data_IF_928567211308
#
_entry.id   IF_928567211308
#
_cell.length_a   1.000
_cell.length_b   1.000
_cell.length_c   1.000
_cell.angle_alpha   90.00
_cell.angle_beta   90.00
_cell.angle_gamma   90.00
#
_symmetry.space_group_name_H-M   'P 1'
#
loop_
_entity.id
_entity.type
_entity.pdbx_description
1 polymer ?
#
# COMPACT_ATOMS: atom_id res chain seq x y z
N UNK A 1 -19.02 -17.16 10.30
CA UNK A 1 -17.52 -16.46 9.28
C UNK A 1 -17.16 -17.43 10.87
N UNK A 2 -16.42 -18.02 11.06
CA UNK A 2 -15.75 -18.41 12.24
C UNK A 2 -14.41 -17.23 12.16
N UNK A 3 -13.68 -17.04 12.85
CA UNK A 3 -12.42 -15.90 12.93
C UNK A 3 -12.48 -14.56 12.16
N UNK A 4 -13.34 -14.53 11.95
CA UNK A 4 -13.64 -12.68 11.47
C UNK A 4 -14.16 -12.38 12.55
N UNK A 5 -13.04 -10.99 12.94
CA UNK A 5 -12.83 -9.70 13.99
C UNK A 5 -13.21 -8.50 13.08
N UNK A 6 -14.05 -7.49 14.06
CA UNK A 6 -14.60 -6.64 13.12
C UNK A 6 -13.78 -5.73 14.00
N UNK A 7 -12.90 -4.74 13.69
CA UNK A 7 -12.96 -3.21 14.47
C UNK A 7 -13.34 -2.29 13.97
N UNK A 8 -14.27 -1.24 14.34
CA UNK A 8 -14.83 -0.09 14.07
C UNK A 8 -13.81 0.90 14.08
N UNK A 9 -13.19 1.77 13.05
CA UNK A 9 -13.10 3.15 13.33
C UNK A 9 -14.11 4.07 13.15
N UNK A 10 -14.59 4.64 14.17
CA UNK A 10 -16.25 5.51 14.44
C UNK A 10 -15.76 6.89 14.09
N UNK A 11 -14.21 7.23 13.35
CA UNK A 11 -14.11 8.39 12.86
C UNK A 11 -13.71 8.18 11.66
N UNK A 12 -13.96 7.14 10.48
CA UNK A 12 -13.42 7.29 9.27
C UNK A 12 -14.53 8.41 8.50
N UNK A 13 -14.59 8.96 8.44
CA UNK A 13 -15.33 9.79 7.63
C UNK A 13 -14.59 11.52 7.91
N UNK A 14 -13.42 11.21 9.17
CA UNK A 14 -12.54 12.40 9.24
C UNK A 14 -10.98 12.03 9.40
N UNK A 15 -10.88 10.75 9.10
CA UNK A 15 -9.88 10.02 9.18
C UNK A 15 -9.49 9.18 8.14
N UNK A 16 -7.89 8.64 7.86
CA UNK A 16 -7.10 8.05 6.58
C UNK A 16 -6.88 6.86 7.55
N UNK A 17 -6.30 6.07 6.80
CA UNK A 17 -5.48 4.07 6.00
C UNK A 17 -4.75 4.42 7.79
N UNK A 18 -3.44 5.11 8.05
CA UNK A 18 -3.18 4.91 9.11
C UNK A 18 -3.69 4.77 10.44
N UNK A 19 -4.64 6.19 10.40
CA UNK A 19 -6.12 5.73 11.95
C UNK A 19 -6.35 4.94 11.88
N UNK A 20 -7.10 4.43 10.56
CA UNK A 20 -7.90 2.86 10.30
C UNK A 20 -7.17 2.04 10.88
N UNK A 21 -6.25 1.95 10.21
CA UNK A 21 -4.71 0.81 10.75
C UNK A 21 -4.96 0.13 12.21
N UNK A 22 -4.96 1.80 12.45
CA UNK A 22 -4.30 1.29 13.99
C UNK A 22 -5.11 1.59 15.14
N UNK A 23 -6.64 1.62 14.67
CA UNK A 23 -7.88 1.06 15.11
C UNK A 23 -7.82 -0.21 15.40
N UNK A 24 -7.25 -1.01 14.75
CA UNK A 24 -7.12 -2.50 15.20
C UNK A 24 -5.73 -2.43 15.83
N UNK A 25 -5.03 -2.31 16.17
CA UNK A 25 -3.60 -1.90 16.85
C UNK A 25 -3.17 -3.25 17.53
N UNK A 26 -4.32 -3.47 18.39
CA UNK A 26 -4.31 -5.10 19.23
C UNK A 26 -4.38 -6.17 18.57
N UNK A 27 -5.22 -5.88 17.20
CA UNK A 27 -5.42 -7.45 16.53
C UNK A 27 -3.38 -7.60 15.62
N UNK A 28 -2.38 -6.37 15.49
CA UNK A 28 -1.30 -6.64 14.69
C UNK A 28 -0.53 -7.49 15.49
N UNK A 29 -0.60 -8.82 15.50
CA UNK A 29 0.37 -10.27 16.06
C UNK A 29 0.77 -10.46 15.37
N UNK A 30 2.75 -11.18 15.90
CA UNK A 30 2.71 -12.37 14.48
C UNK A 30 2.97 -11.53 13.19
N UNK A 31 3.03 -12.59 12.30
CA UNK A 31 2.98 -12.58 10.65
C UNK A 31 1.16 -11.96 10.24
N UNK A 32 1.89 -10.68 9.85
CA UNK A 32 0.56 -9.59 9.69
C UNK A 32 0.49 -9.43 8.00
N UNK A 33 -0.67 -9.21 7.63
CA UNK A 33 -0.91 -9.16 6.03
C UNK A 33 -2.07 -8.21 6.29
N UNK A 34 -1.43 -6.96 5.25
CA UNK A 34 -2.72 -5.62 5.10
C UNK A 34 -2.56 -5.59 4.02
N UNK A 35 -4.07 -5.57 3.82
CA UNK A 35 -4.90 -4.91 1.95
C UNK A 35 -5.73 -4.05 2.34
N UNK A 36 -5.57 -3.32 1.11
CA UNK A 36 -7.01 -1.87 0.91
C UNK A 36 -8.09 -3.06 0.88
N UNK A 37 -9.37 -2.41 0.70
CA UNK A 37 -10.55 -2.73 0.57
C UNK A 37 -11.25 -2.75 -0.91
N UNK A 38 -9.95 -1.82 -1.65
CA UNK A 38 -10.88 -1.28 -2.89
C UNK A 38 -9.31 -1.89 -4.08
N UNK A 39 -8.96 -2.93 -3.90
CA UNK A 39 -8.20 -3.10 -4.54
C UNK A 39 -8.75 -5.28 -4.46
N UNK A 40 -8.20 -5.65 -5.73
CA UNK A 40 -8.54 -7.43 -6.03
C UNK A 40 -7.13 -7.88 -6.86
N UNK A 41 -6.93 -8.64 -6.39
CA UNK A 41 -5.57 -9.27 -6.88
C UNK A 41 -5.45 -10.99 -7.36
N UNK A 42 -4.61 -11.18 -7.70
CA UNK A 42 -4.14 -12.50 -8.24
C UNK A 42 -3.02 -13.56 -7.03
N UNK A 43 -3.85 -14.51 -6.87
CA UNK A 43 -2.91 -15.32 -5.92
C UNK A 43 -1.52 -15.13 -6.02
N UNK A 44 -0.80 -14.99 -7.56
CA UNK A 44 0.33 -15.07 -8.06
C UNK A 44 0.82 -13.85 -7.14
N UNK A 45 0.02 -12.78 -7.48
CA UNK A 45 0.63 -11.58 -6.38
C UNK A 45 0.41 -11.66 -4.67
N UNK A 46 -0.14 -12.82 -4.36
CA UNK A 46 -0.13 -12.64 -2.79
C UNK A 46 0.83 -13.34 -2.58
N UNK A 47 1.27 -14.55 -3.52
CA UNK A 47 2.27 -15.72 -2.97
C UNK A 47 3.67 -15.19 -2.93
N UNK A 48 3.75 -14.23 -3.98
CA UNK A 48 5.19 -13.00 -4.28
C UNK A 48 5.31 -12.63 -3.05
N UNK A 49 3.96 -11.67 -2.76
CA UNK A 49 4.23 -11.35 -1.03
C UNK A 49 4.91 -11.77 0.02
N UNK A 50 3.85 -13.23 -0.02
CA UNK A 50 4.24 -14.12 1.29
C UNK A 50 5.88 -14.25 0.99
N UNK A 51 6.44 -14.48 0.13
CA UNK A 51 7.78 -15.60 -0.28
C UNK A 51 8.47 -14.62 0.52
N UNK A 52 8.28 -12.73 0.95
CA UNK A 52 9.44 -12.32 1.00
C UNK A 52 9.32 -12.65 2.41
N UNK A 53 11.10 -12.72 2.80
CA UNK A 53 11.52 -12.62 3.98
C UNK A 53 11.76 -11.58 5.04
N UNK A 54 11.74 -10.08 4.16
CA UNK A 54 11.74 -8.86 5.02
C UNK A 54 10.81 -8.78 5.75
N UNK A 55 11.26 -7.63 7.06
CA UNK A 55 10.42 -7.20 8.34
C UNK A 55 9.65 -7.00 7.90
N UNK A 56 9.44 -5.80 6.65
CA UNK A 56 8.86 -5.15 6.23
C UNK A 56 8.40 -5.23 4.82
N UNK A 57 7.60 -5.65 4.32
CA UNK A 57 7.38 -6.12 2.30
C UNK A 57 6.18 -5.21 2.05
N UNK A 58 6.05 -4.43 0.65
CA UNK A 58 5.32 -4.09 0.15
C UNK A 58 4.89 -4.37 -1.31
N UNK A 59 3.88 -4.74 -2.14
CA UNK A 59 4.15 -4.89 -3.36
C UNK A 59 3.97 -3.67 -4.14
N UNK A 60 4.88 -3.78 -5.04
CA UNK A 60 5.04 -2.91 -5.88
C UNK A 60 4.72 -3.17 -7.68
N UNK A 61 3.97 -2.57 -8.28
CA UNK A 61 3.35 -2.87 -9.80
C UNK A 61 4.52 -2.23 -10.66
N UNK A 62 5.28 -3.11 -11.19
CA UNK A 62 6.36 -2.61 -12.45
C UNK A 62 5.69 -2.10 -13.69
N UNK A 63 4.54 -2.65 -13.81
CA UNK A 63 3.45 -2.65 -15.19
C UNK A 63 2.37 -1.41 -15.09
N UNK A 64 2.38 -0.30 -13.71
CA UNK A 64 1.44 0.46 -13.34
C UNK A 64 1.11 1.55 -14.31
N UNK A 65 2.35 2.22 -15.20
CA UNK A 65 2.11 2.92 -16.17
C UNK A 65 0.93 2.31 -17.22
N UNK A 66 0.89 1.46 -17.67
CA UNK A 66 -0.01 0.83 -18.59
C UNK A 66 -1.30 1.08 -18.20
N UNK A 67 -1.38 0.13 -16.73
CA UNK A 67 -2.58 0.63 -16.54
C UNK A 67 -3.32 1.87 -15.56
N UNK A 68 -2.22 2.89 -15.58
CA UNK A 68 -2.78 4.01 -15.38
C UNK A 68 -3.29 5.21 -16.00
N UNK A 69 -2.40 4.67 -17.50
CA UNK A 69 -2.82 4.93 -18.76
C UNK A 69 -4.25 4.88 -19.66
N UNK A 70 -4.59 3.86 -18.68
CA UNK A 70 -6.11 3.30 -19.28
C UNK A 70 -7.36 3.78 -17.90
N UNK A 71 -7.12 4.40 -16.97
CA UNK A 71 -7.84 5.04 -15.97
C UNK A 71 -7.69 6.91 -15.86
N UNK A 72 -6.96 7.04 -16.32
CA UNK A 72 -6.13 8.82 -16.22
C UNK A 72 -6.03 9.51 -17.42
N UNK A 73 -6.35 10.47 -18.00
CA UNK A 73 -5.96 11.30 -18.85
C UNK A 73 -4.74 11.91 -18.59
N UNK A 74 -4.19 12.40 -17.54
CA UNK A 74 -2.74 12.40 -17.32
C UNK A 74 -2.45 11.73 -15.74
N UNK A 75 -1.52 10.74 -16.21
CA UNK A 75 -0.98 9.86 -15.96
C UNK A 75 -0.45 10.25 -14.16
N UNK A 76 0.05 11.66 -13.95
CA UNK A 76 0.63 12.28 -12.59
C UNK A 76 -0.39 12.78 -11.88
N UNK A 77 -1.68 12.69 -12.20
CA UNK A 77 -2.32 13.05 -11.38
C UNK A 77 -3.09 12.69 -9.85
N UNK A 78 -3.19 11.07 -10.30
CA UNK A 78 -3.31 10.24 -9.29
C UNK A 78 -2.30 9.31 -9.20
N UNK A 79 -0.95 9.53 -9.51
CA UNK A 79 0.33 8.49 -8.92
C UNK A 79 1.51 9.40 -7.99
N UNK A 80 1.43 8.69 -7.27
CA UNK A 80 2.85 8.89 -6.40
C UNK A 80 4.41 8.58 -6.52
N UNK A 81 5.21 9.51 -6.19
CA UNK A 81 6.43 8.81 -6.73
C UNK A 81 6.96 7.09 -5.65
N UNK A 82 7.92 6.37 -6.35
CA UNK A 82 8.45 5.48 -5.41
C UNK A 82 9.69 5.39 -5.95
N UNK A 83 10.65 5.50 -5.87
CA UNK A 83 11.82 5.23 -5.85
C UNK A 83 12.92 3.76 -5.52
N UNK A 84 13.60 2.99 -6.06
CA UNK A 84 14.82 2.14 -5.14
C UNK A 84 15.57 1.97 -5.05
N UNK A 85 16.35 1.48 -4.25
CA UNK A 85 17.99 1.12 -4.14
C UNK A 85 18.24 -0.02 -4.25
N UNK A 86 19.23 -0.09 -4.81
CA UNK A 86 20.30 -1.03 -5.61
C UNK A 86 19.78 -2.29 -5.34
N UNK A 87 19.33 -2.35 -3.82
CA UNK A 87 18.78 -3.88 -3.09
C UNK A 87 17.88 -3.73 -3.53
N UNK A 88 16.89 -3.43 -4.00
CA UNK A 88 15.47 -3.24 -4.32
C UNK A 88 14.56 -2.93 -2.61
N UNK A 89 15.01 -2.16 -1.74
CA UNK A 89 14.11 -1.46 -0.80
C UNK A 89 14.19 -0.83 -1.12
N UNK A 90 12.93 0.27 -0.90
CA UNK A 90 12.54 1.01 -0.90
C UNK A 90 13.47 2.26 -0.50
N UNK A 91 13.93 3.26 -1.76
CA UNK A 91 14.04 4.54 -0.80
C UNK A 91 13.17 5.95 -0.76
N UNK A 92 12.15 5.78 -1.73
CA UNK A 92 11.09 7.14 -1.47
C UNK A 92 9.62 6.34 -1.91
N UNK A 93 8.46 7.06 -1.18
CA UNK A 93 7.40 6.96 -1.73
C UNK A 93 6.33 7.61 -1.17
N UNK A 94 5.03 7.89 -2.11
CA UNK A 94 3.94 8.66 -1.48
C UNK A 94 4.01 10.49 -1.85
N UNK A 95 5.43 11.01 -2.12
CA UNK A 95 5.32 12.72 -2.73
C UNK A 95 4.78 12.35 -4.46
N UNK A 96 4.18 13.21 -4.14
CA UNK A 96 3.78 13.98 -6.04
C UNK A 96 4.76 13.97 -6.63
N UNK A 97 5.16 13.57 -7.95
CA UNK A 97 5.67 13.13 -8.44
C UNK A 97 5.71 14.79 -9.61
N UNK A 98 6.44 15.26 -10.06
CA UNK A 98 7.11 16.47 -11.40
C UNK A 98 7.03 15.18 -12.79
N UNK A 99 7.78 14.50 -12.67
CA UNK A 99 7.77 13.76 -13.96
C UNK A 99 7.60 11.79 -13.40
N UNK A 100 7.50 11.52 -14.94
CA UNK A 100 6.97 10.07 -14.61
C UNK A 100 8.14 9.10 -14.44
N UNK A 101 9.75 9.78 -14.08
CA UNK A 101 11.02 9.15 -13.99
C UNK A 101 11.28 9.23 -12.86
N UNK A 102 10.39 9.66 -11.97
CA UNK A 102 10.01 9.56 -10.36
C UNK A 102 9.31 8.56 -10.05
N UNK A 103 8.82 7.63 -10.81
CA UNK A 103 7.91 6.63 -10.34
C UNK A 103 8.48 5.04 -11.26
N UNK A 104 9.39 4.53 -10.29
CA UNK A 104 10.09 3.20 -10.43
C UNK A 104 8.88 2.15 -10.93
N UNK A 105 7.67 2.02 -9.91
CA UNK A 105 6.77 1.58 -9.63
C UNK A 105 5.59 1.84 -8.93
N UNK A 106 4.14 1.13 -8.84
CA UNK A 106 3.09 1.76 -8.58
C UNK A 106 3.06 1.12 -7.17
N UNK A 107 2.84 1.75 -5.73
CA UNK A 107 2.58 1.13 -4.36
C UNK A 107 0.63 0.39 -4.50
N UNK A 108 0.38 -0.68 -4.16
CA UNK A 108 -0.62 -1.43 -4.84
C UNK A 108 -1.24 -1.41 -3.31
N UNK A 109 -1.10 -1.05 -2.00
CA UNK A 109 -2.13 -1.51 -1.28
C UNK A 109 -2.41 -2.60 -0.17
N UNK A 110 -1.19 -3.27 -0.76
CA UNK A 110 -1.05 -4.93 -0.34
C UNK A 110 0.62 -4.28 0.44
N UNK A 111 0.43 -5.52 2.30
CA UNK A 111 1.39 -5.07 2.57
C UNK A 111 1.63 -6.38 3.23
N UNK A 112 2.88 -6.61 3.75
CA UNK A 112 3.27 -7.97 4.69
C UNK A 112 4.19 -7.41 6.51
N UNK A 113 3.57 -7.31 7.28
CA UNK A 113 4.90 -7.10 8.28
C UNK A 113 5.11 -8.79 9.02
N UNK A 114 6.39 -8.84 9.45
CA UNK A 114 6.69 -10.17 10.32
C UNK A 114 6.67 -9.24 11.62
N UNK A 115 6.68 -10.24 12.56
CA UNK A 115 6.67 -10.01 14.38
C UNK A 115 7.59 -8.93 14.17
N UNK A 116 8.49 -8.47 13.62
CA UNK A 116 9.43 -7.28 13.92
C UNK A 116 9.45 -6.27 13.23
N UNK A 117 9.01 -6.72 12.10
CA UNK A 117 8.10 -5.30 11.26
C UNK A 117 6.57 -4.88 11.58
N UNK A 118 6.31 -5.51 12.21
CA UNK A 118 4.89 -4.96 13.28
C UNK A 118 5.38 -4.26 14.20
N UNK A 119 6.04 -4.59 15.11
CA UNK A 119 7.34 -3.71 15.80
C UNK A 119 7.47 -2.14 15.70
N UNK A 120 8.19 -2.81 14.71
CA UNK A 120 9.05 -1.39 13.83
C UNK A 120 7.99 -0.37 13.54
N UNK A 121 6.71 -1.02 12.80
CA UNK A 121 5.85 0.15 12.21
C UNK A 121 4.95 0.53 13.37
N UNK A 122 4.56 0.01 14.54
CA UNK A 122 4.00 0.64 15.55
C UNK A 122 4.94 1.59 15.92
N UNK A 123 6.25 1.48 16.42
CA UNK A 123 7.04 2.45 17.31
C UNK A 123 7.09 3.31 16.53
N UNK A 124 7.11 3.77 14.95
CA UNK A 124 7.28 4.87 14.20
C UNK A 124 6.17 5.28 14.23
N UNK A 125 4.64 4.42 14.57
CA UNK A 125 3.69 5.46 14.51
C UNK A 125 3.16 6.03 16.05
N UNK A 126 3.63 5.07 17.03
CA UNK A 126 3.52 5.79 17.99
C UNK A 126 4.58 7.26 18.40
N UNK A 127 5.86 7.04 17.51
CA UNK A 127 6.81 8.16 17.77
C UNK A 127 5.92 9.74 17.01
N UNK A 128 5.68 9.32 15.59
CA UNK A 128 5.15 10.32 15.12
C UNK A 128 4.00 10.62 15.56
N UNK A 129 2.92 10.10 16.09
CA UNK A 129 1.98 10.78 17.05
C UNK A 129 1.86 11.43 17.93
N UNK A 130 3.34 11.24 18.62
CA UNK A 130 3.84 11.97 19.75
C UNK A 130 3.55 13.71 19.32
N UNK A 131 3.78 13.87 17.95
CA UNK A 131 4.20 15.24 17.27
C UNK A 131 3.00 15.57 16.70
N UNK A 132 1.71 14.81 16.78
CA UNK A 132 0.34 15.13 16.21
C UNK A 132 0.31 15.37 14.66
N UNK A 133 1.43 15.17 14.07
CA UNK A 133 2.07 15.57 12.24
C UNK A 133 3.17 14.45 12.27
N UNK A 134 2.57 13.71 10.91
CA UNK A 134 3.37 13.47 9.81
C UNK A 134 3.95 13.65 8.56
N UNK A 135 4.51 14.30 8.31
CA UNK A 135 5.35 14.84 6.99
C UNK A 135 4.47 16.02 6.83
N UNK A 136 3.87 16.53 7.46
CA UNK A 136 3.10 17.68 7.19
C UNK A 136 1.70 17.85 7.22
N UNK A 137 0.89 16.55 8.03
CA UNK A 137 -0.25 16.08 7.79
C UNK A 137 -0.30 16.09 9.30
N UNK A 138 -1.69 16.15 10.08
CA UNK A 138 -2.33 15.26 11.39
C UNK A 138 -1.94 13.96 10.76
N UNK A 139 -2.04 13.09 11.91
CA UNK A 139 -1.83 11.83 11.89
C UNK A 139 -2.98 11.03 11.67
N UNK A 140 -4.32 11.65 11.62
CA UNK A 140 -5.68 11.35 11.49
C UNK A 140 -5.63 11.20 10.02
N UNK A 141 -5.37 12.03 9.27
CA UNK A 141 -5.30 12.48 7.85
C UNK A 141 -4.16 11.91 7.08
N UNK A 142 -3.30 11.08 7.66
CA UNK A 142 -1.86 10.41 6.86
C UNK A 142 -2.41 9.21 6.38
N UNK A 143 -2.07 9.13 5.39
CA UNK A 143 -2.10 7.71 4.37
C UNK A 143 -1.02 6.82 4.60
N UNK A 144 -0.99 5.27 4.24
CA UNK A 144 -0.15 4.61 4.47
C UNK A 144 1.20 4.69 4.03
N UNK A 145 1.20 5.28 2.63
CA UNK A 145 2.85 5.47 2.08
C UNK A 145 3.03 6.76 2.95
N UNK A 146 2.80 7.63 3.84
CA UNK A 146 3.44 8.70 4.78
C UNK A 146 4.01 8.34 5.92
N UNK A 147 3.12 6.72 6.52
CA UNK A 147 4.00 6.19 7.64
C UNK A 147 4.91 5.43 7.02
N UNK A 148 4.89 4.74 5.72
CA UNK A 148 5.87 3.54 4.76
C UNK A 148 7.14 5.09 5.18
N UNK A 149 6.96 6.02 4.26
CA UNK A 149 8.10 6.89 4.18
C UNK A 149 8.88 7.44 5.44
N UNK A 150 7.66 7.97 6.57
CA UNK A 150 8.33 7.71 7.80
C UNK A 150 9.29 6.91 8.24
N UNK A 151 8.90 5.45 8.35
CA UNK A 151 9.90 4.52 8.35
C UNK A 151 11.41 4.35 7.40
N UNK A 152 11.23 4.33 6.54
CA UNK A 152 12.63 4.54 5.85
C UNK A 152 13.06 5.80 6.01
N UNK A 153 12.68 6.70 6.48
CA UNK A 153 13.60 7.95 7.38
C UNK A 153 13.91 7.92 8.56
N UNK A 154 13.10 6.98 9.13
CA UNK A 154 14.31 6.31 10.52
C UNK A 154 14.79 5.20 10.23
N UNK A 155 15.39 5.00 8.95
CA UNK A 155 16.42 3.65 8.78
C UNK A 155 15.89 2.43 8.83
N UNK A 156 14.40 2.56 8.59
CA UNK A 156 13.65 0.83 8.62
C UNK A 156 13.79 0.48 7.30
N UNK A 157 13.72 -0.59 6.72
CA UNK A 157 14.43 -1.24 4.91
C UNK A 157 12.72 -1.45 5.08
N UNK A 158 12.50 -1.31 4.06
CA UNK A 158 10.78 -1.93 3.28
C UNK A 158 11.33 -2.30 1.92
N UNK A 159 11.05 -3.46 1.83
CA UNK A 159 11.19 -4.34 0.69
C UNK A 159 9.78 -3.86 -0.70
N UNK A 160 10.50 -3.80 -1.69
CA UNK A 160 9.87 -3.88 -2.80
C UNK A 160 9.47 -5.01 -3.43
N UNK A 161 8.15 -5.76 -3.62
CA UNK A 161 8.14 -6.99 -3.98
C UNK A 161 7.54 -6.40 -4.89
N UNK A 162 8.35 -7.06 -6.19
CA UNK A 162 7.88 -6.40 -7.39
C UNK A 162 7.10 -7.38 -8.25
N UNK A 163 5.95 -6.65 -8.56
CA UNK A 163 4.84 -7.50 -9.53
C UNK A 163 4.87 -6.92 -11.10
N UNK A 164 3.97 -7.45 -11.80
CA UNK A 164 3.49 -7.42 -13.19
C UNK A 164 2.08 -7.14 -13.48
N UNK A 165 1.30 -6.40 -13.17
CA UNK A 165 0.19 -6.22 -13.14
C UNK A 165 -0.87 -7.75 -12.09
N UNK A 166 -1.44 -8.06 -13.00
CA UNK A 166 -2.40 -8.97 -11.98
C UNK A 166 -2.83 -8.66 -10.91
N UNK A 167 -3.68 -7.41 -10.46
CA UNK A 167 -4.83 -6.51 -9.55
C UNK A 167 -5.62 -5.77 -10.36
N UNK A 168 -6.47 -5.04 -9.85
CA UNK A 168 -7.08 -3.68 -9.98
C UNK A 168 -7.34 -3.37 -9.03
N UNK A 169 -7.67 -2.21 -8.90
CA UNK A 169 -8.39 -1.50 -7.98
C UNK A 169 -9.57 -0.91 -8.55
N UNK A 170 -10.37 -0.33 -7.27
CA UNK A 170 -11.78 -0.24 -7.59
C UNK A 170 -12.25 1.21 -7.26
N UNK A 171 -12.14 2.71 -7.06
CA UNK A 171 -12.29 3.58 -6.16
C UNK A 171 -13.92 4.40 -6.44
N UNK A 172 -14.58 3.80 -7.67
CA UNK A 172 -15.85 4.09 -7.47
C UNK A 172 -16.57 3.33 -8.54
N UNK A 173 -18.17 3.95 -8.71
CA UNK A 173 -18.57 2.94 -9.85
C UNK A 173 -18.10 3.04 -10.53
N UNK A 174 -17.66 4.26 -11.36
CA UNK A 174 -17.79 4.06 -13.13
C UNK A 174 -16.38 3.44 -12.77
N UNK A 175 -15.17 3.13 -12.12
CA UNK A 175 -14.15 1.85 -12.18
C UNK A 175 -14.80 0.41 -12.19
N UNK A 176 -15.83 0.55 -11.05
CA UNK A 176 -16.35 -0.88 -10.94
C UNK A 176 -16.95 -1.47 -12.17
N UNK A 177 -17.82 -0.38 -12.89
CA UNK A 177 -18.32 -0.44 -15.24
C UNK A 177 -17.41 -0.71 -15.63
N UNK A 178 -16.20 0.12 -15.71
CA UNK A 178 -15.71 0.14 -17.02
C UNK A 178 -14.90 -1.18 -17.15
N UNK A 179 -14.85 -0.90 -18.61
CA UNK A 179 -14.36 -2.18 -19.53
C UNK A 179 -12.74 -2.90 -19.37
N UNK A 180 -12.61 -1.62 -18.81
CA UNK A 180 -10.59 -1.97 -18.55
C UNK A 180 -10.64 -2.93 -16.71
N UNK A 181 -11.87 -2.52 -15.66
CA UNK A 181 -12.00 -3.05 -14.54
C UNK A 181 -12.39 -4.33 -14.84
N UNK A 182 -12.99 -5.16 -15.74
CA UNK A 182 -14.14 -5.97 -16.03
C UNK A 182 -12.88 -6.85 -16.75
N UNK A 183 -11.80 -6.90 -17.98
CA UNK A 183 -10.93 -7.23 -18.62
C UNK A 183 -10.30 -7.65 -17.33
N UNK A 184 -9.28 -7.04 -16.49
CA UNK A 184 -8.24 -7.01 -15.95
C UNK A 184 -8.74 -7.98 -14.74
N UNK A 185 -9.91 -7.99 -14.17
CA UNK A 185 -11.24 -9.11 -13.51
C UNK A 185 -10.88 -10.38 -14.06
N UNK A 186 -10.80 -10.60 -15.32
CA UNK A 186 -10.97 -12.11 -16.15
C UNK A 186 -9.82 -12.22 -16.45
N UNK A 187 -8.89 -11.54 -16.33
CA UNK A 187 -7.14 -12.13 -16.47
C UNK A 187 -6.66 -12.27 -15.20
N UNK A 188 -7.01 -11.47 -14.01
CA UNK A 188 -7.15 -11.77 -12.33
C UNK A 188 -7.39 -13.30 -12.10
N UNK A 189 -8.73 -13.79 -12.55
CA UNK A 189 -8.99 -14.88 -12.36
C UNK A 189 -8.15 -16.03 -13.38
N UNK A 190 -7.95 -15.77 -14.08
CA UNK A 190 -6.81 -17.14 -14.96
C UNK A 190 -5.42 -17.28 -14.38
N UNK A 191 -4.80 -15.90 -13.87
CA UNK A 191 -3.71 -16.26 -13.15
C UNK A 191 -3.91 -16.79 -11.24
N UNK A 192 -4.79 -16.94 -10.91
CA UNK A 192 -5.22 -17.84 -9.56
C UNK A 192 -4.79 -19.09 -9.39
#
# INVERSE_FOLDING_TARGET
>A
REGIKLKLNPRYYETNMVWTLFSAEDELDGDVVVSYGDIVYSRKVLKSLLKSTADIAVTVDKKWESYWRLRNENLLDDAETLKLRKDGTISEIGKKPKSINEIEGQYMGLMKFSPKGVKQIRDVFHLVSKNEELLGKSIENSYMTDLLQAAIDLGRPIQAVQVYGGWVEIDTVDDLKSEVTIERLKLIKTMS
#
